data_IF_111817263533
#
_entry.id   IF_111817263533
#
_cell.length_a   1.000
_cell.length_b   1.000
_cell.length_c   1.000
_cell.angle_alpha   90.00
_cell.angle_beta   90.00
_cell.angle_gamma   90.00
#
_symmetry.space_group_name_H-M   'P 1'
#
loop_
_entity.id
_entity.type
_entity.pdbx_description
1 polymer ?
#
# COMPACT_ATOMS: atom_id res chain seq x y z
N UNK A 1 12.76 7.57 32.75
CA UNK A 1 11.50 7.87 32.91
C UNK A 1 10.93 7.75 31.69
N UNK A 2 10.14 6.53 30.84
CA UNK A 2 10.30 6.24 29.83
C UNK A 2 8.85 7.22 29.38
N UNK A 3 9.39 8.20 28.51
CA UNK A 3 8.25 9.16 28.06
C UNK A 3 7.31 7.77 27.23
N UNK A 4 6.43 7.53 27.54
CA UNK A 4 5.09 7.37 26.76
C UNK A 4 4.40 7.97 26.00
N UNK A 5 5.27 7.93 24.39
CA UNK A 5 4.42 8.91 23.33
C UNK A 5 2.95 8.02 22.84
N UNK A 6 2.48 7.93 23.72
CA UNK A 6 0.99 7.22 22.65
C UNK A 6 0.53 7.31 21.34
N UNK A 7 0.62 8.81 21.23
CA UNK A 7 0.56 9.27 19.79
C UNK A 7 1.67 8.99 18.57
N UNK A 8 2.76 8.49 19.31
CA UNK A 8 3.69 8.44 18.69
C UNK A 8 3.79 6.63 17.92
N UNK A 9 3.59 6.04 18.93
CA UNK A 9 3.25 4.38 19.48
C UNK A 9 1.69 4.12 18.28
N UNK A 10 1.10 5.16 18.28
CA UNK A 10 -0.29 4.82 17.84
C UNK A 10 0.20 4.87 15.86
N UNK A 11 0.88 6.34 15.81
CA UNK A 11 1.39 6.92 14.40
C UNK A 11 2.02 5.73 13.60
N UNK A 12 3.14 4.74 14.78
CA UNK A 12 4.14 3.99 14.23
C UNK A 12 3.05 2.66 13.74
N UNK A 13 2.51 2.35 14.39
CA UNK A 13 1.68 1.21 14.33
C UNK A 13 0.45 2.00 13.10
N UNK A 14 -0.03 3.09 12.76
CA UNK A 14 -1.01 3.26 11.27
C UNK A 14 0.13 3.40 9.74
N UNK A 15 1.53 3.57 10.34
CA UNK A 15 2.36 3.43 9.41
C UNK A 15 2.81 2.48 9.22
N UNK A 16 2.93 1.22 9.70
CA UNK A 16 3.43 0.00 9.38
C UNK A 16 1.90 -0.67 9.29
N UNK A 17 0.75 -0.44 9.15
CA UNK A 17 -0.71 -1.30 8.69
C UNK A 17 -0.77 -0.70 7.04
N UNK A 18 -0.17 0.93 6.58
CA UNK A 18 -0.24 1.05 5.47
C UNK A 18 0.93 0.45 4.54
N UNK A 19 1.71 0.06 4.89
CA UNK A 19 3.04 -0.31 4.70
C UNK A 19 2.52 -1.84 4.10
N UNK A 20 1.75 -2.55 5.01
CA UNK A 20 1.15 -3.91 4.38
C UNK A 20 0.75 -3.98 3.05
N UNK A 21 -0.58 -3.08 3.52
CA UNK A 21 -1.42 -3.11 2.39
C UNK A 21 -0.86 -2.60 1.39
N UNK A 22 -0.08 -1.37 0.91
CA UNK A 22 0.94 -1.28 -0.36
C UNK A 22 1.89 -2.35 -0.13
N UNK A 23 2.53 -2.89 0.15
CA UNK A 23 3.42 -4.41 -0.29
C UNK A 23 2.16 -5.57 -0.62
N UNK A 24 1.36 -5.67 -0.68
CA UNK A 24 0.64 -6.82 -0.56
C UNK A 24 -0.26 -6.44 -2.54
N UNK A 25 -0.72 -5.04 -2.53
CA UNK A 25 -0.72 -4.37 -3.78
C UNK A 25 0.28 -4.58 -4.84
N UNK A 26 1.51 -3.84 -4.24
CA UNK A 26 2.97 -4.25 -5.06
C UNK A 26 3.09 -5.37 -5.45
N UNK A 27 2.77 -6.52 -4.55
CA UNK A 27 3.45 -8.00 -4.84
C UNK A 27 3.01 -8.66 -5.97
N UNK A 28 0.71 -8.21 -5.36
CA UNK A 28 -0.10 -8.59 -6.06
C UNK A 28 0.07 -8.43 -7.91
N UNK A 29 0.57 -6.84 -8.35
CA UNK A 29 0.92 -6.48 -9.55
C UNK A 29 1.98 -6.68 -10.07
N UNK A 30 3.08 -7.30 -9.47
CA UNK A 30 4.03 -7.64 -9.80
C UNK A 30 3.75 -9.44 -10.40
N UNK A 31 3.17 -9.91 -9.27
CA UNK A 31 2.76 -11.58 -9.35
C UNK A 31 1.75 -11.79 -10.78
N UNK A 32 0.70 -10.86 -11.15
CA UNK A 32 -0.46 -10.80 -12.00
C UNK A 32 0.99 -10.32 -13.13
N UNK A 33 1.95 -9.64 -12.85
CA UNK A 33 2.56 -9.82 -14.67
C UNK A 33 3.52 -10.73 -15.04
N UNK A 34 3.83 -11.43 -14.09
CA UNK A 34 4.75 -12.51 -14.82
C UNK A 34 3.88 -13.82 -14.28
N UNK A 35 2.69 -14.07 -13.98
CA UNK A 35 1.66 -15.03 -14.11
C UNK A 35 1.63 -15.98 -15.82
N UNK A 36 2.41 -17.46 -15.31
CA UNK A 36 2.49 -17.59 -16.84
C UNK A 36 0.92 -18.40 -16.94
N UNK A 37 0.64 -18.63 -16.10
CA UNK A 37 -1.37 -19.84 -16.03
C UNK A 37 -2.36 -18.84 -15.72
N UNK A 38 -3.41 -19.04 -16.33
CA UNK A 38 -4.54 -18.50 -15.94
C UNK A 38 -5.04 -18.57 -14.33
N UNK A 39 -4.31 -19.91 -13.74
CA UNK A 39 -4.79 -19.80 -11.64
C UNK A 39 -3.83 -18.71 -11.12
N UNK A 40 -2.34 -19.00 -12.03
CA UNK A 40 -1.51 -17.38 -11.03
C UNK A 40 -2.11 -16.38 -11.31
N UNK A 41 -2.67 -16.32 -12.40
CA UNK A 41 -3.47 -14.31 -12.76
C UNK A 41 -4.29 -14.27 -11.43
N UNK A 42 -5.57 -15.54 -11.73
CA UNK A 42 -6.63 -15.11 -10.71
C UNK A 42 -6.22 -15.18 -9.17
N UNK A 43 -5.00 -15.68 -8.91
CA UNK A 43 -4.39 -15.67 -7.38
C UNK A 43 -4.03 -14.30 -7.68
N UNK A 44 -2.86 -13.75 -7.83
CA UNK A 44 -2.75 -12.35 -8.11
C UNK A 44 -3.50 -11.31 -7.95
N UNK A 45 -4.56 -11.02 -8.86
CA UNK A 45 -6.01 -10.42 -8.88
C UNK A 45 -6.39 -10.52 -7.53
N UNK A 46 -6.86 -11.92 -7.23
CA UNK A 46 -7.90 -11.88 -5.81
C UNK A 46 -6.49 -11.25 -5.16
N UNK A 47 -5.27 -11.56 -4.79
CA UNK A 47 -4.06 -10.35 -3.65
C UNK A 47 -4.53 -9.39 -3.83
N UNK A 48 -4.90 -8.65 -5.20
CA UNK A 48 -5.14 -7.08 -5.23
C UNK A 48 -6.05 -6.64 -4.46
N UNK A 49 -7.27 -7.08 -5.08
CA UNK A 49 -8.29 -6.49 -4.74
C UNK A 49 -8.52 -7.17 -3.47
N UNK A 50 -8.47 -8.21 -2.71
CA UNK A 50 -8.37 -8.56 -1.63
C UNK A 50 -7.65 -7.34 -0.25
N UNK A 51 -6.37 -6.79 -1.00
CA UNK A 51 -5.62 -5.62 -0.37
C UNK A 51 -6.61 -4.46 -0.66
N UNK A 52 -7.62 -4.03 -1.79
CA UNK A 52 -8.17 -2.89 -2.01
C UNK A 52 -9.66 -2.63 -1.18
N UNK A 53 -9.85 -3.81 -0.91
CA UNK A 53 -11.14 -4.10 -0.42
C UNK A 53 -10.93 -3.82 1.49
N UNK A 54 -9.97 -4.41 1.80
CA UNK A 54 -9.24 -4.29 3.44
C UNK A 54 -9.28 -3.16 3.49
N UNK A 55 -8.65 -2.46 2.64
CA UNK A 55 -8.18 -0.74 2.96
C UNK A 55 -9.24 -0.08 2.81
N UNK A 56 -10.69 -0.29 2.15
CA UNK A 56 -11.55 0.37 1.84
C UNK A 56 -12.58 0.45 3.39
N UNK A 57 -12.77 -1.30 4.16
CA UNK A 57 -13.46 -1.03 4.86
C UNK A 57 -13.07 -0.96 6.23
N UNK A 58 -11.42 -0.83 6.44
CA UNK A 58 -10.70 0.15 7.46
C UNK A 58 -11.03 1.32 7.44
N UNK A 59 -11.33 2.28 6.32
CA UNK A 59 -11.10 3.50 6.11
C UNK A 59 -12.47 3.82 6.25
N UNK A 60 -13.65 3.39 5.76
CA UNK A 60 -14.90 3.55 5.81
C UNK A 60 -15.13 4.30 4.57
N UNK A 61 -14.73 3.47 3.26
CA UNK A 61 -14.63 4.44 1.86
C UNK A 61 -14.79 3.88 0.75
N UNK A 62 -15.38 3.58 -0.15
CA UNK A 62 -15.47 2.82 -1.60
C UNK A 62 -14.26 2.39 -1.71
N UNK A 63 -13.88 0.86 -2.25
CA UNK A 63 -13.25 0.23 -3.16
C UNK A 63 -12.36 1.08 -4.38
N UNK A 64 -13.26 1.86 -5.25
CA UNK A 64 -12.55 2.93 -6.10
C UNK A 64 -11.99 3.89 -5.60
N UNK A 65 -12.02 4.60 -4.10
CA UNK A 65 -12.25 5.61 -4.04
C UNK A 65 -10.09 5.18 -3.23
N UNK A 66 -10.26 3.52 -2.47
CA UNK A 66 -8.85 3.04 -2.25
C UNK A 66 -7.96 2.89 -3.19
N UNK A 67 -8.28 2.45 -4.14
CA UNK A 67 -7.45 2.63 -5.37
C UNK A 67 -6.91 3.83 -5.98
N UNK A 68 -7.64 4.79 -5.95
CA UNK A 68 -7.04 5.70 -6.59
C UNK A 68 -6.41 6.51 -5.38
N UNK A 69 -6.63 6.22 -4.07
CA UNK A 69 -5.46 6.96 -3.14
C UNK A 69 -4.01 5.58 -2.94
N UNK A 70 -4.48 4.91 -3.34
CA UNK A 70 -2.99 3.89 -3.85
C UNK A 70 -2.13 4.33 -4.71
N UNK A 71 -2.93 4.48 -5.38
CA UNK A 71 -2.16 5.06 -7.09
C UNK A 71 -1.52 6.07 -6.77
N UNK A 72 -2.34 7.15 -6.37
CA UNK A 72 -2.10 8.84 -5.69
C UNK A 72 -0.33 8.58 -4.71
N UNK A 73 -0.56 7.75 -4.05
CA UNK A 73 0.11 7.67 -2.92
C UNK A 73 1.46 7.09 -3.41
N UNK A 74 1.30 5.76 -4.24
CA UNK A 74 2.74 5.26 -4.34
C UNK A 74 3.46 6.11 -5.46
N UNK A 75 2.62 7.50 -6.73
CA UNK A 75 3.14 8.55 -7.18
C UNK A 75 3.94 9.14 -6.59
N UNK A 76 3.57 9.87 -5.29
CA UNK A 76 3.92 10.37 -4.06
C UNK A 76 5.24 9.86 -3.24
N UNK A 77 4.99 8.54 -3.23
CA UNK A 77 6.33 7.98 -2.91
C UNK A 77 7.52 8.08 -3.70
N UNK A 78 7.45 7.68 -5.36
CA UNK A 78 8.04 7.72 -6.03
C UNK A 78 8.80 9.08 -6.55
N UNK A 79 7.97 9.87 -6.16
CA UNK A 79 8.67 11.61 -6.17
C UNK A 79 9.19 11.73 -5.54
N UNK A 80 9.03 11.40 -4.18
CA UNK A 80 9.88 11.49 -2.90
C UNK A 80 11.33 11.12 -3.21
N UNK A 81 11.26 9.87 -3.44
CA UNK A 81 12.66 8.89 -3.63
C UNK A 81 13.13 9.90 -4.76
N UNK A 82 12.87 10.61 -5.52
CA UNK A 82 13.37 10.97 -7.00
C UNK A 82 13.99 12.02 -6.66
N UNK A 83 12.94 13.24 -5.44
CA UNK A 83 13.87 13.82 -4.94
C UNK A 83 14.98 13.81 -3.97
N UNK A 84 14.96 12.93 -3.19
CA UNK A 84 16.24 12.47 -2.33
C UNK A 84 17.20 12.05 -3.67
N UNK A 85 16.96 11.46 -4.47
CA UNK A 85 18.35 11.18 -5.07
C UNK A 85 18.23 11.94 -6.20
N UNK A 86 17.80 12.97 -6.13
CA UNK A 86 18.07 14.46 -6.64
C UNK A 86 19.25 15.35 -6.06
N UNK A 87 18.93 15.01 -4.69
CA UNK A 87 19.69 16.12 -3.39
C UNK A 87 18.56 17.24 -3.73
N UNK A 88 17.42 17.39 -3.64
CA UNK A 88 16.70 18.19 -3.58
C UNK A 88 15.56 18.24 -2.20
N UNK A 89 15.92 17.29 -1.29
CA UNK A 89 14.97 16.71 -0.31
C UNK A 89 15.68 17.11 0.78
#
# INVERSE_FOLDING_TARGET
>A
MNSFHPVADQLIADLKQESQLVNLIIKGCIEHRWAVTEEERQIAEAIVYNAFETYAIERGMTERKAESFCEQYLEQLIQLVQAVLAGEA
#
